data_IF_055088324089
#
_entry.id   IF_055088324089
#
_cell.length_a   1.000
_cell.length_b   1.000
_cell.length_c   1.000
_cell.angle_alpha   90.00
_cell.angle_beta   90.00
_cell.angle_gamma   90.00
#
_symmetry.space_group_name_H-M   'P 1'
#
loop_
_entity.id
_entity.type
_entity.pdbx_description
1 polymer ?
#
# COMPACT_ATOMS: atom_id res chain seq x y z
N UNK A 1 -4.11 -6.49 33.37
CA UNK A 1 -5.14 -6.18 31.55
C UNK A 1 -4.57 -5.10 31.26
N UNK A 2 -3.97 -5.53 30.23
CA UNK A 2 -3.17 -4.64 29.27
C UNK A 2 -4.61 -4.30 28.58
N UNK A 3 -4.74 -2.75 28.49
CA UNK A 3 -5.52 -2.08 27.67
C UNK A 3 -4.94 -1.93 26.25
N UNK A 4 -6.10 -2.60 25.45
CA UNK A 4 -5.44 -2.90 23.47
C UNK A 4 -5.35 -0.86 23.38
N UNK A 5 -4.45 -0.74 23.64
CA UNK A 5 -4.58 0.57 22.61
C UNK A 5 -4.15 0.40 21.45
N UNK A 6 -5.79 0.76 20.52
CA UNK A 6 -5.67 0.18 19.20
C UNK A 6 -5.78 1.84 18.91
N UNK A 7 -5.01 1.91 18.30
CA UNK A 7 -5.18 3.40 17.56
C UNK A 7 -5.67 3.15 15.73
N UNK A 8 -6.39 4.58 15.73
CA UNK A 8 -7.23 4.52 14.25
C UNK A 8 -6.12 5.34 13.37
N UNK A 9 -5.41 5.39 12.30
CA UNK A 9 -5.25 5.60 11.40
C UNK A 9 -5.96 5.91 10.30
N UNK A 10 -5.31 7.23 9.49
CA UNK A 10 -5.93 7.47 8.05
C UNK A 10 -4.75 7.79 7.68
N UNK A 11 -4.57 8.22 6.16
CA UNK A 11 -3.46 8.60 4.99
C UNK A 11 -2.90 10.18 5.16
N UNK A 12 -3.45 10.54 6.36
CA UNK A 12 -3.14 11.85 6.74
C UNK A 12 -2.33 11.97 7.88
N UNK A 13 -2.15 10.88 8.63
CA UNK A 13 -1.65 10.62 9.80
C UNK A 13 0.11 9.96 9.57
N UNK A 14 1.15 10.64 10.38
CA UNK A 14 1.96 9.53 10.19
C UNK A 14 2.01 8.41 10.93
N UNK A 15 3.01 6.96 10.13
CA UNK A 15 3.24 5.86 10.16
C UNK A 15 4.05 5.63 10.98
N UNK A 16 4.97 6.56 11.17
CA UNK A 16 6.24 6.52 12.00
C UNK A 16 6.10 5.34 13.17
N UNK A 17 6.71 4.59 13.53
CA UNK A 17 6.63 3.81 15.10
C UNK A 17 5.25 3.30 14.86
N UNK A 18 4.80 3.07 13.44
CA UNK A 18 3.20 2.48 13.86
C UNK A 18 3.42 0.67 13.67
N UNK A 19 2.45 -0.54 14.11
CA UNK A 19 2.81 -1.56 13.62
C UNK A 19 1.10 -2.26 13.22
N UNK A 20 1.14 -2.33 11.97
CA UNK A 20 -0.05 -2.35 11.36
C UNK A 20 -0.91 -3.78 12.16
N UNK A 21 -2.45 -3.98 12.71
CA UNK A 21 -2.82 -4.97 12.61
C UNK A 21 -3.85 -5.76 11.37
N UNK A 22 -5.04 -4.46 11.08
CA UNK A 22 -5.50 -4.59 10.12
C UNK A 22 -5.62 -3.31 9.34
N UNK A 23 -6.62 -3.31 8.38
CA UNK A 23 -7.05 -1.96 7.67
C UNK A 23 -8.31 -2.10 6.88
N UNK A 24 -8.88 -1.53 6.89
CA UNK A 24 -10.28 -1.25 6.38
C UNK A 24 -10.58 -0.45 5.01
N UNK A 25 -11.28 -1.16 3.98
CA UNK A 25 -11.13 -0.88 2.48
C UNK A 25 -12.37 -0.96 1.65
N UNK A 26 -13.43 0.01 1.40
CA UNK A 26 -14.65 -0.51 1.22
C UNK A 26 -15.38 -1.26 2.28
N UNK A 27 -15.47 -0.42 3.17
CA UNK A 27 -16.27 -1.65 4.00
C UNK A 27 -15.92 -3.13 4.74
N UNK A 28 -14.61 -3.55 3.53
CA UNK A 28 -13.83 -4.71 3.79
C UNK A 28 -12.97 -4.41 4.66
N UNK A 29 -12.49 -5.46 5.64
CA UNK A 29 -11.64 -5.67 6.95
C UNK A 29 -10.88 -6.73 6.39
N UNK A 30 -9.08 -6.63 6.59
CA UNK A 30 -8.29 -7.50 6.20
C UNK A 30 -7.37 -7.24 7.53
N UNK A 31 -6.82 -8.17 8.21
CA UNK A 31 -5.85 -8.83 9.00
C UNK A 31 -4.35 -8.57 8.11
N UNK A 32 -3.57 -8.08 8.59
CA UNK A 32 -1.66 -7.66 8.27
C UNK A 32 -0.72 -7.44 9.36
N UNK A 33 0.08 -8.22 9.56
CA UNK A 33 0.80 -7.98 10.33
C UNK A 33 2.30 -6.59 10.02
N UNK A 34 2.27 -6.62 8.62
CA UNK A 34 3.22 -5.62 8.27
C UNK A 34 2.98 -4.48 7.17
N UNK A 35 3.38 -3.02 7.16
CA UNK A 35 2.98 -2.36 6.15
C UNK A 35 3.05 -2.69 5.27
N UNK A 36 4.20 -3.35 4.19
CA UNK A 36 4.24 -4.09 2.84
C UNK A 36 3.10 -4.71 2.54
N UNK A 37 2.44 -5.58 3.63
CA UNK A 37 1.00 -6.59 3.23
C UNK A 37 0.02 -5.71 3.23
N UNK A 38 -0.05 -4.46 3.74
CA UNK A 38 -1.14 -3.87 3.05
C UNK A 38 -1.04 -3.69 2.32
N UNK A 39 0.43 -2.90 1.71
CA UNK A 39 0.44 -1.95 -0.03
C UNK A 39 0.43 -3.02 -0.92
N UNK A 40 0.78 -4.25 -0.46
CA UNK A 40 0.82 -5.91 -1.97
C UNK A 40 -1.15 -6.37 -2.19
N UNK A 41 -1.80 -5.82 -0.65
CA UNK A 41 -3.16 -6.60 -0.89
C UNK A 41 -4.10 -5.28 -1.21
N UNK A 42 -4.07 -4.14 -0.88
CA UNK A 42 -4.34 -2.74 -1.86
C UNK A 42 -3.78 -3.18 -2.94
N UNK A 43 -2.82 -3.12 -3.35
CA UNK A 43 -2.04 -3.20 -4.64
C UNK A 43 -3.57 -4.44 -5.60
N UNK A 44 -3.45 -5.11 -4.81
CA UNK A 44 -4.33 -6.59 -5.99
C UNK A 44 -5.80 -6.17 -5.64
N UNK A 45 -5.98 -5.32 -4.61
CA UNK A 45 -7.76 -4.97 -4.73
C UNK A 45 -7.90 -3.93 -5.85
N UNK A 46 -7.03 -2.78 -6.02
CA UNK A 46 -6.53 -1.81 -7.12
C UNK A 46 -6.64 -2.92 -8.80
N UNK A 47 -5.60 -3.53 -8.79
CA UNK A 47 -5.45 -4.70 -9.59
C UNK A 47 -6.70 -5.06 -10.98
N UNK A 48 -7.38 -6.42 -9.15
CA UNK A 48 -8.57 -6.44 -9.58
C UNK A 48 -10.05 -5.56 -9.86
N UNK A 49 -10.18 -4.53 -9.40
CA UNK A 49 -11.12 -3.31 -9.61
C UNK A 49 -10.40 -3.05 -11.38
N UNK A 50 -9.90 -2.32 -11.51
CA UNK A 50 -9.43 -1.86 -13.17
C UNK A 50 -8.31 -2.25 -13.27
N UNK A 51 -7.79 -3.66 -14.60
CA UNK A 51 -6.17 -3.70 -14.66
C UNK A 51 -5.74 -3.09 -15.33
N UNK A 52 -6.51 -2.03 -16.24
CA UNK A 52 -5.76 -0.79 -17.24
C UNK A 52 -4.99 0.36 -16.75
N UNK A 53 -6.36 0.67 -15.49
CA UNK A 53 -5.59 2.11 -14.93
C UNK A 53 -4.74 1.34 -14.04
N UNK A 54 -4.59 0.22 -13.47
CA UNK A 54 -3.71 -0.37 -12.48
C UNK A 54 -2.23 -0.46 -13.19
N UNK A 55 -2.06 -0.53 -14.76
CA UNK A 55 -0.79 -1.07 -15.68
C UNK A 55 -0.42 0.32 -15.93
N UNK A 56 -1.32 1.38 -15.84
CA UNK A 56 -1.07 2.75 -16.66
C UNK A 56 -0.57 3.66 -15.00
N UNK A 57 -0.95 3.19 -13.79
CA UNK A 57 -0.03 3.95 -12.80
C UNK A 57 1.52 2.73 -12.79
N UNK A 58 1.49 1.50 -12.81
CA UNK A 58 2.36 0.54 -12.92
C UNK A 58 3.62 1.46 -13.75
N UNK A 59 3.26 2.09 -14.87
CA UNK A 59 3.82 2.50 -16.45
C UNK A 59 4.43 3.81 -15.67
N UNK A 60 3.77 4.51 -15.47
CA UNK A 60 3.92 6.09 -14.50
C UNK A 60 5.35 6.12 -13.59
N UNK A 61 5.03 5.14 -12.35
CA UNK A 61 5.48 5.29 -11.39
C UNK A 61 7.12 4.51 -11.82
N UNK A 62 7.39 4.14 -12.71
CA UNK A 62 8.91 3.07 -13.47
C UNK A 62 9.21 4.47 -14.27
N UNK A 63 8.51 5.71 -14.35
CA UNK A 63 8.82 6.85 -15.27
C UNK A 63 9.45 8.51 -14.39
N UNK A 64 9.09 7.96 -13.19
CA UNK A 64 9.27 9.19 -12.34
C UNK A 64 10.05 9.72 -12.27
N UNK A 65 11.52 8.52 -11.66
CA UNK A 65 13.02 8.82 -11.54
C UNK A 65 12.98 8.52 -10.44
N UNK A 66 11.73 8.55 -9.26
CA UNK A 66 11.71 8.05 -7.65
C UNK A 66 12.12 6.49 -8.13
N UNK A 67 12.30 6.56 -6.50
CA UNK A 67 12.65 4.78 -6.52
C UNK A 67 11.34 3.84 -6.42
N UNK A 68 11.60 3.10 -7.25
CA UNK A 68 9.98 2.57 -8.20
C UNK A 68 9.49 1.34 -7.16
N UNK A 69 8.81 1.61 -6.98
CA UNK A 69 7.58 0.61 -5.44
C UNK A 69 7.17 -0.44 -6.22
N UNK A 70 6.92 -0.21 -7.81
CA UNK A 70 6.54 -1.92 -7.89
C UNK A 70 6.85 -1.52 -9.60
N UNK A 71 7.20 -2.67 -10.20
CA UNK A 71 7.79 -2.71 -11.43
C UNK A 71 7.15 -4.35 -11.91
N UNK A 72 7.17 -4.64 -13.35
CA UNK A 72 7.06 -5.35 -14.17
C UNK A 72 8.12 -6.42 -14.41
N UNK A 73 9.45 -6.01 -14.18
CA UNK A 73 10.90 -6.47 -14.59
C UNK A 73 11.58 -6.47 -13.27
N UNK A 74 12.21 -7.60 -12.84
CA UNK A 74 13.36 -7.56 -11.66
C UNK A 74 13.99 -6.21 -11.94
N UNK A 75 14.14 -5.43 -10.74
CA UNK A 75 14.84 -3.97 -10.74
C UNK A 75 15.88 -3.89 -9.78
N UNK A 76 16.18 -5.44 -9.48
CA UNK A 76 17.76 -5.59 -8.28
C UNK A 76 16.87 -5.14 -7.15
N UNK A 77 15.18 -5.22 -6.79
CA UNK A 77 15.06 -4.63 -5.25
C UNK A 77 15.48 -5.52 -4.40
N UNK A 78 15.51 -4.87 -3.21
CA UNK A 78 16.29 -5.69 -1.76
C UNK A 78 14.74 -6.44 -1.67
N UNK A 79 14.85 -7.55 -1.35
CA UNK A 79 13.31 -8.20 -0.90
C UNK A 79 12.14 -8.08 -1.40
N UNK A 80 12.14 -8.28 -2.86
CA UNK A 80 11.14 -7.88 -3.28
C UNK A 80 9.63 -8.91 -3.20
N UNK A 81 8.15 -8.66 -3.39
CA UNK A 81 7.26 -9.72 -3.38
C UNK A 81 6.58 -9.47 -4.94
N UNK A 82 6.51 -10.81 -5.07
CA UNK A 82 5.79 -10.94 -6.66
C UNK A 82 4.45 -11.24 -6.32
N UNK A 83 3.53 -10.24 -6.58
CA UNK A 83 2.04 -10.65 -7.24
C UNK A 83 1.18 -10.50 -8.29
N UNK A 84 0.63 -11.36 -9.18
CA UNK A 84 0.52 -11.22 -10.80
C UNK A 84 1.32 -10.63 -11.75
N UNK A 85 2.61 -11.23 -11.96
CA UNK A 85 3.55 -10.31 -13.00
C UNK A 85 4.25 -9.15 -12.25
N UNK A 86 3.64 -8.76 -11.37
CA UNK A 86 4.33 -7.68 -10.51
C UNK A 86 5.39 -7.78 -9.57
N UNK A 87 6.39 -7.25 -9.17
CA UNK A 87 7.20 -7.36 -8.74
C UNK A 87 7.06 -5.78 -7.17
N UNK A 88 7.18 -5.71 -6.16
CA UNK A 88 7.14 -4.77 -4.87
C UNK A 88 8.46 -4.64 -4.47
N UNK A 89 8.67 -3.28 -4.52
CA UNK A 89 10.36 -2.80 -2.94
C UNK A 89 9.13 -3.49 -2.00
N UNK A 90 9.72 -4.26 -1.03
CA UNK A 90 9.12 -3.99 0.16
C UNK A 90 10.29 -3.76 1.39
N UNK A 91 11.37 -3.43 1.17
CA UNK A 91 12.47 -2.60 1.87
C UNK A 91 12.27 -0.64 2.23
N UNK A 92 10.87 -0.84 2.54
CA UNK A 92 10.27 0.92 2.07
C UNK A 92 10.24 1.12 3.87
N UNK A 93 10.33 2.13 4.36
CA UNK A 93 9.69 2.55 5.61
C UNK A 93 7.95 3.28 5.69
N UNK A 94 7.41 3.05 6.53
CA UNK A 94 6.09 2.85 6.35
C UNK A 94 5.37 4.07 6.04
N UNK A 95 5.74 5.78 6.33
CA UNK A 95 5.20 6.77 5.14
C UNK A 95 5.85 6.45 4.03
N UNK A 96 6.86 6.00 3.64
CA UNK A 96 6.76 6.05 2.17
C UNK A 96 5.50 4.50 1.14
N UNK A 97 5.52 3.52 1.83
CA UNK A 97 4.43 2.87 1.92
C UNK A 97 3.39 3.38 1.60
N UNK A 98 2.88 4.41 2.90
CA UNK A 98 1.34 5.28 2.88
C UNK A 98 1.51 6.51 1.56
N UNK A 99 2.31 7.09 1.26
CA UNK A 99 2.78 7.82 0.03
C UNK A 99 2.32 7.17 -0.81
N UNK A 100 2.88 5.73 -1.42
CA UNK A 100 2.52 4.39 -2.45
C UNK A 100 0.91 4.17 -2.46
N UNK A 101 0.22 4.26 -0.93
CA UNK A 101 -1.01 4.26 -1.28
C UNK A 101 -1.52 5.34 -1.89
N UNK A 102 -1.14 6.48 -1.31
CA UNK A 102 -1.94 7.85 -1.63
C UNK A 102 -1.80 7.87 -3.15
N UNK A 103 -0.69 7.60 -4.06
CA UNK A 103 -0.47 7.72 -5.18
C UNK A 103 -1.66 6.76 -5.66
N UNK A 104 -1.64 5.89 -5.76
CA UNK A 104 -2.67 4.82 -6.50
C UNK A 104 -4.17 5.18 -6.63
N UNK A 105 -4.65 5.61 -5.07
CA UNK A 105 -5.91 6.23 -4.94
C UNK A 105 -6.14 7.36 -5.46
N UNK A 106 -5.29 8.21 -5.87
CA UNK A 106 -5.29 9.27 -6.32
C UNK A 106 -5.38 9.16 -7.89
N UNK A 107 -4.58 8.20 -8.76
CA UNK A 107 -5.15 7.90 -10.12
C UNK A 107 -6.30 6.81 -10.56
N UNK A 108 -6.94 6.33 -8.92
CA UNK A 108 -8.60 5.86 -9.64
C UNK A 108 -9.44 7.12 -8.93
N UNK A 109 -8.81 8.42 -8.04
CA UNK A 109 -9.85 9.44 -8.46
C UNK A 109 -10.51 8.91 -6.96
N UNK A 110 -10.15 7.69 -5.79
CA UNK A 110 -10.43 7.67 -5.25
C UNK A 110 -10.32 8.35 -3.78
N UNK A 111 -11.37 8.74 -2.75
CA UNK A 111 -11.49 9.44 -1.34
C UNK A 111 -10.31 8.91 -0.42
N UNK A 112 -9.65 9.49 -0.20
CA UNK A 112 -8.57 8.57 0.80
C UNK A 112 -9.03 8.44 2.82
N UNK A 113 -9.93 8.73 2.37
CA UNK A 113 -10.92 8.60 3.61
C UNK A 113 -11.91 7.13 3.52
N UNK A 114 -12.03 6.73 1.98
CA UNK A 114 -12.45 5.29 1.94
C UNK A 114 -11.72 4.04 2.94
N UNK A 115 -9.98 4.24 3.53
CA UNK A 115 -9.73 3.45 4.43
C UNK A 115 -9.20 3.94 4.97
N UNK A 116 -8.75 2.69 6.31
CA UNK A 116 -8.71 3.17 7.81
C UNK A 116 -7.87 1.97 7.99
N UNK A 117 -6.58 2.18 8.62
CA UNK A 117 -5.83 1.35 9.08
C UNK A 117 -5.67 1.53 10.83
N UNK A 118 -5.98 0.23 11.33
CA UNK A 118 -5.69 0.01 12.96
C UNK A 118 -4.19 -0.75 13.18
N UNK A 119 -3.89 0.20 14.03
CA UNK A 119 -2.11 -0.32 14.78
C UNK A 119 -2.17 -0.31 15.90
N UNK A 120 -1.43 -0.65 16.42
CA UNK A 120 -0.74 -0.69 17.94
C UNK A 120 0.80 -0.39 18.12
#
# INVERSE_FOLDING_TARGET
MLENNREKLTLKDNFTNKHPMKFTFFGKTLEVNYWKECLIDIYKIFHDMDIRKFETYAKKTQSSGRKRVISKKDNGYKYPKSFYGYIIETNLDSNKIKDAIIEIFQEYEISLNEIEFYVR
#
